data_IF_235572552395
#
_entry.id   IF_235572552395
#
_cell.length_a   1.000
_cell.length_b   1.000
_cell.length_c   1.000
_cell.angle_alpha   90.00
_cell.angle_beta   90.00
_cell.angle_gamma   90.00
#
_symmetry.space_group_name_H-M   'P 1'
#
loop_
_entity.id
_entity.type
_entity.pdbx_description
1 polymer ?
#
# COMPACT_ATOMS: atom_id res chain seq x y z
N UNK A 1 -22.49 -3.25 -38.70
CA UNK A 1 -21.50 -3.87 -38.46
C UNK A 1 -20.78 -3.68 -37.14
N UNK A 2 -21.02 -4.40 -36.12
CA UNK A 2 -20.48 -4.21 -34.68
C UNK A 2 -19.48 -5.06 -34.66
N UNK A 3 -18.02 -4.39 -34.84
CA UNK A 3 -16.88 -5.28 -34.58
C UNK A 3 -16.88 -5.78 -33.21
N UNK A 4 -16.82 -7.36 -33.15
CA UNK A 4 -16.76 -7.60 -31.81
C UNK A 4 -15.03 -7.95 -31.65
N UNK A 5 -14.72 -7.04 -31.23
CA UNK A 5 -13.39 -6.90 -31.41
C UNK A 5 -12.78 -7.72 -29.53
N UNK A 6 -12.56 -8.45 -29.24
CA UNK A 6 -11.88 -9.24 -27.92
C UNK A 6 -10.67 -8.68 -28.00
N UNK A 7 -10.87 -7.67 -26.66
CA UNK A 7 -9.42 -6.70 -26.52
C UNK A 7 -8.58 -7.75 -25.73
N UNK A 8 -7.19 -7.38 -26.75
CA UNK A 8 -6.35 -8.64 -26.11
C UNK A 8 -5.74 -8.18 -24.64
N UNK A 9 -5.19 -9.13 -24.03
CA UNK A 9 -5.23 -9.44 -22.89
C UNK A 9 -3.57 -8.47 -22.18
N UNK A 10 -3.11 -8.27 -23.45
CA UNK A 10 -2.05 -7.17 -23.33
C UNK A 10 -1.92 -6.08 -24.30
N UNK A 11 -1.72 -4.73 -23.89
CA UNK A 11 -2.44 -4.04 -25.10
C UNK A 11 -0.95 -3.15 -25.28
N UNK A 12 -0.26 -2.96 -26.21
CA UNK A 12 0.99 -1.30 -26.35
C UNK A 12 0.24 0.01 -25.64
N UNK A 13 1.17 0.53 -26.00
CA UNK A 13 0.93 2.21 -25.07
C UNK A 13 -0.02 2.85 -26.55
N UNK A 14 0.24 2.46 -27.86
CA UNK A 14 -0.68 2.83 -28.69
C UNK A 14 -1.89 2.31 -28.29
N UNK A 15 -2.30 0.82 -28.30
CA UNK A 15 -3.55 0.65 -27.74
C UNK A 15 -4.71 0.61 -26.67
N UNK A 16 -3.25 1.34 -25.38
CA UNK A 16 -3.59 1.96 -24.12
C UNK A 16 -4.24 3.21 -24.37
N UNK A 17 -3.84 4.08 -24.94
CA UNK A 17 -3.82 5.27 -25.64
C UNK A 17 -5.53 5.79 -26.11
N UNK A 18 -5.50 4.43 -27.18
CA UNK A 18 -7.12 4.53 -27.82
C UNK A 18 -7.51 3.94 -27.07
N UNK A 19 -7.57 3.09 -25.77
CA UNK A 19 -8.51 2.45 -24.48
C UNK A 19 -9.07 3.47 -24.12
N UNK A 20 -7.88 4.29 -23.42
CA UNK A 20 -8.65 5.14 -22.43
C UNK A 20 -9.05 6.42 -22.91
N UNK A 21 -8.67 6.90 -24.50
CA UNK A 21 -9.26 8.37 -24.79
C UNK A 21 -8.11 8.79 -24.23
N UNK A 22 -6.72 9.09 -24.00
CA UNK A 22 -5.59 10.04 -23.74
C UNK A 22 -4.66 10.11 -24.72
N UNK A 23 -3.96 10.88 -24.67
CA UNK A 23 -2.54 11.00 -25.69
C UNK A 23 -1.75 10.26 -25.12
N UNK A 24 -0.44 9.77 -25.80
CA UNK A 24 0.10 8.91 -25.51
C UNK A 24 1.30 9.67 -24.25
N UNK A 25 1.58 10.88 -24.94
CA UNK A 25 2.53 11.82 -23.41
C UNK A 25 1.46 11.79 -22.45
N UNK A 26 0.61 11.54 -22.16
CA UNK A 26 -0.43 11.72 -21.10
C UNK A 26 -0.01 10.34 -20.08
N UNK A 27 -0.36 9.01 -20.83
CA UNK A 27 0.81 7.78 -20.45
C UNK A 27 1.82 7.93 -19.68
N UNK A 28 2.80 8.27 -20.73
CA UNK A 28 4.00 8.17 -20.52
C UNK A 28 4.33 9.39 -18.51
N UNK A 29 3.64 10.11 -18.95
CA UNK A 29 3.31 11.04 -17.57
C UNK A 29 3.00 9.99 -16.34
N UNK A 30 1.66 9.74 -16.58
CA UNK A 30 1.65 8.59 -15.30
C UNK A 30 2.54 7.59 -14.58
N UNK A 31 3.10 7.04 -15.86
CA UNK A 31 4.44 6.12 -15.41
C UNK A 31 5.45 6.76 -14.75
N UNK A 32 5.76 7.84 -15.13
CA UNK A 32 6.78 9.10 -14.71
C UNK A 32 6.32 9.36 -12.96
N UNK A 33 4.58 9.52 -13.15
CA UNK A 33 4.36 9.21 -11.66
C UNK A 33 3.69 8.35 -10.79
N UNK A 34 4.09 7.11 -11.06
CA UNK A 34 3.69 5.78 -10.66
C UNK A 34 2.27 5.49 -10.48
N UNK A 35 1.76 6.58 -11.24
CA UNK A 35 -0.13 5.88 -11.68
C UNK A 35 -0.21 4.46 -12.06
N UNK A 36 0.61 4.02 -13.22
CA UNK A 36 0.82 3.14 -13.82
C UNK A 36 2.28 2.64 -14.57
N UNK A 37 1.94 1.77 -13.69
CA UNK A 37 3.28 0.46 -13.97
C UNK A 37 3.76 -0.56 -15.07
N UNK A 38 3.66 -0.20 -16.35
CA UNK A 38 3.76 -1.48 -17.31
C UNK A 38 4.71 -2.43 -17.24
N UNK A 39 4.09 -3.92 -17.40
CA UNK A 39 4.85 -5.12 -17.58
C UNK A 39 5.77 -5.13 -18.97
N UNK A 40 7.11 -5.34 -18.71
CA UNK A 40 8.10 -5.39 -19.89
C UNK A 40 8.28 -6.75 -19.79
N UNK A 41 8.03 -6.90 -21.11
CA UNK A 41 8.55 -8.20 -21.82
C UNK A 41 10.11 -8.46 -21.95
N UNK A 42 10.85 -9.73 -22.20
CA UNK A 42 12.44 -10.06 -22.65
C UNK A 42 12.84 -8.84 -23.19
N UNK A 43 12.33 -8.69 -24.27
CA UNK A 43 12.21 -7.55 -25.50
C UNK A 43 12.64 -5.90 -25.13
N UNK A 44 12.46 -6.06 -23.80
CA UNK A 44 12.10 -4.42 -22.79
C UNK A 44 10.82 -3.43 -23.49
N UNK A 45 9.62 -4.31 -24.40
CA UNK A 45 8.55 -3.75 -24.32
C UNK A 45 7.60 -3.47 -23.51
N UNK A 46 7.21 -2.59 -23.56
CA UNK A 46 6.01 -1.94 -22.43
C UNK A 46 4.74 -2.80 -23.07
N UNK A 47 4.32 -2.95 -22.07
CA UNK A 47 2.00 -3.63 -21.66
C UNK A 47 1.77 -3.49 -21.04
N UNK A 48 0.64 -3.50 -21.44
CA UNK A 48 -0.56 -2.85 -20.38
C UNK A 48 -1.57 -3.55 -20.35
N UNK A 49 -2.40 -4.09 -19.17
CA UNK A 49 -4.09 -4.96 -19.27
C UNK A 49 -4.71 -3.99 -19.11
N UNK A 50 -5.88 -4.38 -19.76
CA UNK A 50 -6.85 -3.13 -19.58
C UNK A 50 -7.47 -2.85 -17.92
N UNK A 51 -7.29 -3.87 -16.98
CA UNK A 51 -7.52 -3.74 -15.55
C UNK A 51 -6.48 -3.16 -15.01
N UNK A 52 -5.25 -2.54 -15.81
CA UNK A 52 -4.15 -1.39 -15.38
C UNK A 52 -4.36 -0.19 -15.35
N UNK A 53 -5.60 -0.24 -16.74
CA UNK A 53 -5.87 1.00 -17.01
C UNK A 53 -7.03 1.58 -16.64
N UNK A 54 -8.22 0.87 -16.60
CA UNK A 54 -9.26 0.97 -15.42
C UNK A 54 -8.87 1.41 -14.34
N UNK A 55 -7.89 0.83 -13.53
CA UNK A 55 -7.46 0.97 -12.38
C UNK A 55 -7.10 2.66 -12.47
N UNK A 56 -6.41 2.77 -13.30
CA UNK A 56 -5.39 4.49 -13.31
C UNK A 56 -6.34 5.17 -13.72
N UNK A 57 -7.40 5.05 -14.04
CA UNK A 57 -8.39 5.89 -14.83
C UNK A 57 -9.46 6.34 -13.32
N UNK A 58 -9.44 5.34 -12.55
CA UNK A 58 -10.41 5.57 -11.04
C UNK A 58 -9.33 6.02 -10.26
N UNK A 59 -8.39 6.71 -10.82
CA UNK A 59 -7.40 7.01 -9.18
C UNK A 59 -6.64 6.55 -8.39
N UNK A 60 -6.92 4.89 -8.67
CA UNK A 60 -6.55 3.73 -8.02
C UNK A 60 -4.90 3.35 -8.17
N UNK A 61 -3.93 4.35 -7.90
CA UNK A 61 -2.82 3.92 -8.07
C UNK A 61 -2.26 2.46 -8.18
N UNK A 62 -1.44 2.04 -8.61
CA UNK A 62 -0.87 0.44 -8.61
C UNK A 62 -0.26 0.20 -7.32
N UNK A 63 -1.28 -0.60 -6.76
CA UNK A 63 -0.38 -1.31 -5.30
C UNK A 63 1.27 -1.16 -5.34
N UNK A 64 1.74 -0.58 -5.03
CA UNK A 64 3.14 -0.92 -4.91
C UNK A 64 3.01 -2.55 -4.51
N UNK A 65 4.23 -3.28 -5.14
CA UNK A 65 4.06 -4.97 -4.43
C UNK A 65 4.08 -4.81 -3.26
N UNK A 66 2.81 -5.56 -2.63
CA UNK A 66 2.46 -5.41 -1.11
C UNK A 66 3.28 -6.67 -1.00
N UNK A 67 3.88 -6.99 -0.52
CA UNK A 67 4.71 -7.98 0.10
C UNK A 67 3.41 -8.38 1.10
N UNK A 68 3.05 -9.90 0.47
CA UNK A 68 2.02 -10.39 1.19
C UNK A 68 1.87 -10.69 2.20
N UNK A 69 3.29 -10.78 2.96
CA UNK A 69 3.55 -10.57 4.87
C UNK A 69 3.63 -9.14 5.15
N UNK A 70 2.48 -8.22 4.71
CA UNK A 70 2.76 -7.08 5.30
C UNK A 70 1.52 -7.18 6.12
N UNK A 71 2.64 -7.23 8.22
CA UNK A 71 2.61 -7.36 9.21
C UNK A 71 1.84 -5.72 10.02
N UNK A 72 0.44 -5.72 10.15
CA UNK A 72 -0.27 -4.73 10.75
C UNK A 72 0.81 -4.57 12.36
N UNK A 73 1.02 -3.52 12.31
CA UNK A 73 1.24 -2.60 13.60
C UNK A 73 0.29 -2.04 14.62
N UNK A 74 0.07 -2.55 15.74
CA UNK A 74 -0.75 -2.03 16.59
C UNK A 74 0.29 -1.13 17.62
N UNK A 75 0.39 0.47 17.71
CA UNK A 75 0.86 1.27 18.56
C UNK A 75 0.15 1.69 19.85
N UNK A 76 -0.08 1.59 21.24
CA UNK A 76 -0.26 2.06 22.48
C UNK A 76 0.71 2.52 23.03
N UNK A 77 0.21 3.95 23.92
CA UNK A 77 0.92 4.42 24.47
C UNK A 77 0.39 5.62 26.20
N UNK A 78 0.84 4.80 27.03
CA UNK A 78 0.08 5.57 28.54
C UNK A 78 0.92 7.02 28.91
N UNK A 79 0.58 8.05 29.40
CA UNK A 79 1.59 9.27 29.81
C UNK A 79 1.62 8.87 30.92
N UNK A 80 1.46 8.30 32.09
CA UNK A 80 2.29 7.69 33.20
C UNK A 80 2.09 6.56 33.64
N UNK A 81 3.71 6.17 34.50
CA UNK A 81 3.43 4.73 34.58
C UNK A 81 2.30 3.97 35.80
N UNK A 82 1.91 4.91 36.02
CA UNK A 82 0.51 4.51 37.25
C UNK A 82 -0.61 3.98 35.92
N UNK A 83 -1.12 4.73 34.94
CA UNK A 83 -1.72 4.20 33.86
C UNK A 83 -1.36 3.06 33.46
N UNK A 84 -0.49 1.84 34.14
CA UNK A 84 0.00 0.88 33.35
C UNK A 84 -1.12 -0.12 33.25
N UNK A 85 -2.75 0.04 34.17
CA UNK A 85 -3.94 -1.12 34.19
C UNK A 85 -4.39 -0.62 32.37
N UNK A 86 -4.33 0.59 32.06
CA UNK A 86 -5.31 1.15 30.93
C UNK A 86 -4.39 0.80 29.60
N UNK A 87 -3.10 0.96 30.03
CA UNK A 87 -2.27 0.56 29.01
C UNK A 87 -2.16 -1.24 28.58
N UNK A 88 -2.67 -1.93 29.45
CA UNK A 88 -2.88 -3.14 29.14
C UNK A 88 -3.92 -3.79 28.70
N UNK A 89 -5.20 -2.85 28.54
CA UNK A 89 -6.28 -2.49 28.32
C UNK A 89 -6.40 -2.87 26.93
N UNK A 90 -5.64 -1.09 26.98
CA UNK A 90 -5.36 -0.93 24.85
C UNK A 90 -4.86 -1.76 24.47
N UNK A 91 -3.80 -2.30 24.83
CA UNK A 91 -3.38 -3.66 24.18
C UNK A 91 -4.53 -4.73 23.63
N UNK A 92 -5.02 -5.20 25.10
CA UNK A 92 -5.98 -6.31 24.47
C UNK A 92 -6.64 -6.00 23.72
N UNK A 93 -7.51 -4.77 23.87
CA UNK A 93 -8.27 -4.59 22.76
C UNK A 93 -7.82 -4.44 21.39
N UNK A 94 -6.64 -3.42 20.64
CA UNK A 94 -5.64 -4.17 19.76
C UNK A 94 -5.89 -4.95 19.27
N UNK A 95 -5.19 -5.69 20.68
CA UNK A 95 -4.80 -7.34 19.57
C UNK A 95 -6.06 -8.11 19.55
N UNK A 96 -7.39 -8.04 20.34
CA UNK A 96 -8.35 -8.45 19.69
C UNK A 96 -9.22 -8.10 18.37
N UNK A 97 -8.85 -7.15 18.04
CA UNK A 97 -9.29 -6.57 16.82
C UNK A 97 -8.37 -6.89 15.76
N UNK A 98 -6.80 -7.14 16.11
CA UNK A 98 -6.08 -7.33 14.98
C UNK A 98 -5.94 -9.32 15.13
N UNK A 99 -6.29 -9.84 15.64
CA UNK A 99 -7.03 -11.45 15.61
C UNK A 99 -7.86 -11.55 14.86
N UNK A 100 -9.11 -10.74 14.68
CA UNK A 100 -10.49 -10.97 13.69
C UNK A 100 -9.99 -10.52 12.76
N UNK A 101 -8.89 -9.76 12.49
CA UNK A 101 -8.21 -9.59 10.80
C UNK A 101 -7.91 -10.84 10.43
N UNK A 102 -7.38 -11.54 10.98
CA UNK A 102 -6.46 -12.79 10.21
C UNK A 102 -5.15 -12.66 9.92
N UNK A 103 -4.40 -11.36 10.25
CA UNK A 103 -3.42 -10.95 9.64
C UNK A 103 -2.22 -11.14 10.49
N UNK A 104 -0.67 -11.30 10.78
CA UNK A 104 -0.17 -11.07 11.06
C UNK A 104 0.42 -10.11 11.57
N UNK A 105 0.48 -9.83 13.36
CA UNK A 105 0.47 -8.33 13.97
C UNK A 105 1.29 -8.45 14.50
N UNK A 106 2.01 -6.95 15.33
CA UNK A 106 2.88 -6.41 16.40
C UNK A 106 2.28 -5.01 17.32
N UNK A 107 2.29 -5.53 18.38
CA UNK A 107 2.71 -4.62 19.23
C UNK A 107 2.92 -4.10 19.71
N UNK A 108 3.59 -2.61 19.29
CA UNK A 108 4.31 -1.84 20.42
C UNK A 108 3.82 -0.56 21.14
N UNK A 109 4.53 -0.71 22.44
CA UNK A 109 3.93 -0.23 23.56
C UNK A 109 5.20 0.88 24.14
N UNK A 110 4.66 2.04 24.51
CA UNK A 110 5.78 3.25 25.03
C UNK A 110 5.00 3.47 26.62
N UNK A 111 5.46 3.65 27.33
CA UNK A 111 5.08 4.76 28.43
C UNK A 111 6.15 5.89 28.82
N UNK A 112 5.43 7.17 29.13
CA UNK A 112 6.10 8.14 29.71
C UNK A 112 5.40 9.50 29.10
N UNK A 113 5.41 10.59 30.24
CA UNK A 113 5.08 11.87 29.68
C UNK A 113 6.16 12.74 28.52
N UNK A 114 5.25 13.54 27.80
CA UNK A 114 5.85 14.38 27.06
C UNK A 114 5.88 13.43 25.27
N UNK A 115 6.55 14.22 24.42
CA UNK A 115 6.88 13.76 23.20
C UNK A 115 8.25 13.04 23.38
N UNK A 116 8.94 11.69 23.34
CA UNK A 116 10.12 11.45 23.17
C UNK A 116 10.63 11.20 22.06
N UNK A 117 11.17 11.21 21.04
CA UNK A 117 11.51 10.74 19.97
C UNK A 117 12.66 9.47 20.07
N UNK A 118 13.22 9.83 21.16
CA UNK A 118 14.14 8.62 21.63
C UNK A 118 14.02 7.32 22.33
N UNK A 119 12.46 6.84 22.60
CA UNK A 119 11.49 5.94 23.04
C UNK A 119 11.87 4.88 21.63
N UNK A 120 12.71 3.76 22.46
CA UNK A 120 12.61 2.56 21.53
C UNK A 120 10.92 2.26 20.77
N UNK A 121 9.83 2.21 21.06
CA UNK A 121 8.99 1.76 20.28
C UNK A 121 8.65 2.96 19.23
N UNK A 122 8.90 3.75 19.57
CA UNK A 122 8.49 5.11 18.12
C UNK A 122 9.69 4.60 17.40
N UNK A 123 10.97 4.49 17.82
CA UNK A 123 11.65 4.10 16.76
C UNK A 123 11.39 2.97 16.21
N UNK A 124 11.33 2.11 16.49
CA UNK A 124 10.83 0.70 15.96
C UNK A 124 9.75 1.16 15.20
N UNK A 125 8.66 2.06 15.26
CA UNK A 125 7.38 1.95 14.61
C UNK A 125 8.23 2.87 13.14
N UNK A 126 8.79 3.56 13.64
CA UNK A 126 9.48 4.47 12.43
C UNK A 126 10.30 3.83 11.39
N UNK A 127 10.80 2.64 12.00
CA UNK A 127 11.90 2.22 10.99
C UNK A 127 10.57 1.00 10.59
N UNK A 128 9.80 -0.05 11.28
CA UNK A 128 8.86 -0.50 10.36
C UNK A 128 8.03 0.17 9.38
N UNK A 129 7.49 1.35 9.23
CA UNK A 129 7.12 2.13 8.28
C UNK A 129 7.94 2.60 7.42
N UNK A 130 9.32 3.22 7.40
CA UNK A 130 10.34 2.99 6.39
C UNK A 130 10.46 1.91 5.77
N UNK A 131 10.77 0.93 6.50
CA UNK A 131 11.50 -0.14 5.54
C UNK A 131 9.71 -1.15 5.25
N UNK A 132 8.63 -0.46 5.20
CA UNK A 132 7.69 -0.89 4.10
C UNK A 132 7.07 -2.20 4.81
N UNK A 133 6.98 -2.68 5.69
CA UNK A 133 6.83 -3.91 6.53
C UNK A 133 5.88 -4.10 6.94
N UNK A 134 4.85 -2.70 7.16
CA UNK A 134 3.54 -2.99 7.81
C UNK A 134 2.36 -2.88 6.61
N UNK A 135 1.38 -2.80 6.42
CA UNK A 135 0.00 -2.52 5.62
C UNK A 135 -0.64 -1.47 6.69
N UNK A 136 -0.73 -0.42 5.55
CA UNK A 136 -1.49 0.88 6.10
C UNK A 136 -3.01 0.31 5.86
#
# INVERSE_FOLDING_TARGET
MASNTQLPKYLSIGQASKYLNIAIPTLRLWERKGIIKPIRTAGNQRRYTPQMLDDALAGKKPAKPVSKDKLIIGYCRVSSAGQKNDLKRQIAVVTNFCEMQGKPFKIISDIGSGLNYHKKGLKELIHLICTQQCSQ
#
